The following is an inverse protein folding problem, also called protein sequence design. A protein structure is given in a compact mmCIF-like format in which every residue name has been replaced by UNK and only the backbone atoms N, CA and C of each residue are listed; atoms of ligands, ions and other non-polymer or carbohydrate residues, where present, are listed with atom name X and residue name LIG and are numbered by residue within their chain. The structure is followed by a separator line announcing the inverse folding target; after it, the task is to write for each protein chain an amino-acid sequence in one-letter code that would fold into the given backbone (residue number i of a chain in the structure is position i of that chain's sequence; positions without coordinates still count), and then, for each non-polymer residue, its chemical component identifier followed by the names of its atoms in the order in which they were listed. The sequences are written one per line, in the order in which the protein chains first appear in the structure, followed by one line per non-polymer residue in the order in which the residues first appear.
data_IF_302531577074
#
_entry.id   IF_302531577074
#
_cell.length_a   1.000
_cell.length_b   1.000
_cell.length_c   1.000
_cell.angle_alpha   90.00
_cell.angle_beta   90.00
_cell.angle_gamma   90.00
#
_symmetry.space_group_name_H-M   'P 1'
#
loop_
_entity.id
_entity.type
_entity.pdbx_description
1 polymer ?
#
# COMPACT_ATOMS: atom_id res chain seq x y z
N UNK A 1 9.94 -24.48 18.25
CA UNK A 1 8.30 -24.74 18.25
C UNK A 1 8.38 -23.48 17.80
N UNK A 2 7.32 -23.37 16.67
CA UNK A 2 7.01 -21.45 16.25
C UNK A 2 5.60 -21.95 17.22
N UNK A 3 5.29 -20.22 17.50
CA UNK A 3 3.94 -19.84 18.31
C UNK A 3 3.54 -20.44 17.10
N UNK A 4 2.14 -20.69 17.89
CA UNK A 4 1.07 -21.18 16.77
C UNK A 4 0.09 -19.45 16.11
N UNK A 5 0.22 -19.81 14.13
CA UNK A 5 -0.06 -18.53 13.79
C UNK A 5 -1.25 -17.62 14.25
N UNK A 6 -1.04 -16.74 14.67
CA UNK A 6 -2.39 -15.97 14.74
C UNK A 6 -2.96 -15.34 13.65
N UNK A 7 -4.48 -16.00 13.71
CA UNK A 7 -5.22 -15.54 12.25
C UNK A 7 -6.62 -14.85 12.87
N UNK A 8 -7.01 -13.77 12.16
CA UNK A 8 -7.88 -12.71 12.49
C UNK A 8 -8.97 -12.66 11.29
N UNK A 9 -10.20 -12.06 11.09
CA UNK A 9 -11.06 -11.80 9.98
C UNK A 9 -11.30 -10.81 9.70
N UNK A 10 -10.81 -9.99 8.85
CA UNK A 10 -11.12 -8.97 7.80
C UNK A 10 -12.19 -8.18 7.18
N UNK A 11 -13.05 -7.46 7.83
CA UNK A 11 -13.99 -7.25 6.71
C UNK A 11 -13.44 -6.13 5.50
N UNK A 12 -13.68 -6.77 4.42
CA UNK A 12 -13.66 -6.18 3.57
C UNK A 12 -15.54 -5.54 2.74
N UNK A 13 -15.04 -4.16 1.83
CA UNK A 13 -16.23 -3.75 1.53
C UNK A 13 -15.82 -2.91 0.38
N UNK A 14 -17.00 -2.91 -0.88
CA UNK A 14 -16.87 -2.18 -1.94
C UNK A 14 -17.89 -0.66 -1.65
N UNK A 15 -17.38 0.06 -2.21
CA UNK A 15 -17.98 1.76 -1.94
C UNK A 15 -18.16 2.42 -3.22
N UNK A 16 -19.43 2.75 -3.50
CA UNK A 16 -19.57 3.15 -4.78
C UNK A 16 -19.00 4.47 -4.46
N UNK A 17 -18.15 4.95 -5.97
CA UNK A 17 -17.46 5.89 -5.79
C UNK A 17 -18.30 7.38 -6.14
N UNK A 18 -19.63 7.14 -6.54
CA UNK A 18 -20.50 8.13 -7.23
C UNK A 18 -21.29 8.75 -5.70
N UNK A 19 -21.91 7.78 -5.14
CA UNK A 19 -22.65 7.94 -3.86
C UNK A 19 -21.86 7.56 -2.56
N UNK A 20 -21.12 6.98 -2.79
CA UNK A 20 -19.93 7.01 -1.30
C UNK A 20 -20.81 6.43 -0.19
N UNK A 21 -21.17 5.44 -0.63
CA UNK A 21 -21.93 4.32 0.01
C UNK A 21 -21.67 3.18 -0.37
N UNK A 22 -21.93 1.86 0.60
CA UNK A 22 -21.75 0.43 0.30
C UNK A 22 -22.47 -0.04 -0.65
N UNK A 23 -21.94 -0.41 -1.82
CA UNK A 23 -23.00 -1.10 -2.67
C UNK A 23 -23.40 -2.56 -1.83
N UNK A 24 -24.79 -2.78 -2.69
CA UNK A 24 -25.21 -3.88 -2.17
C UNK A 24 -24.86 -5.27 -2.45
N UNK A 25 -24.79 -6.15 -1.27
CA UNK A 25 -23.88 -7.44 -1.40
C UNK A 25 -22.25 -7.36 -1.87
N UNK A 26 -21.61 -6.30 -1.50
CA UNK A 26 -20.21 -5.82 -1.86
C UNK A 26 -19.37 -6.29 -0.35
N UNK A 27 -20.11 -6.48 0.07
CA UNK A 27 -19.44 -6.95 2.04
C UNK A 27 -19.06 -8.23 1.67
N UNK A 28 -17.61 -8.66 2.55
CA UNK A 28 -17.44 -10.02 1.83
C UNK A 28 -16.09 -9.76 3.28
N UNK A 29 -16.10 -11.14 3.95
CA UNK A 29 -14.81 -11.28 5.01
C UNK A 29 -13.47 -12.24 4.34
N UNK A 30 -12.20 -11.73 5.15
CA UNK A 30 -10.98 -12.71 5.02
C UNK A 30 -10.62 -13.01 5.79
N UNK A 31 -9.23 -14.00 5.90
CA UNK A 31 -8.80 -14.46 7.07
C UNK A 31 -7.39 -13.77 6.56
N UNK A 32 -6.45 -13.39 7.41
CA UNK A 32 -5.62 -12.75 7.51
C UNK A 32 -4.42 -13.41 8.43
N UNK A 33 -3.36 -13.70 8.16
CA UNK A 33 -2.43 -14.31 9.21
C UNK A 33 -0.99 -12.46 9.90
N UNK A 34 -1.55 -12.80 10.71
CA UNK A 34 -1.60 -11.49 11.80
C UNK A 34 0.28 -11.38 11.35
N UNK A 35 0.95 -10.05 12.02
CA UNK A 35 2.72 -9.81 12.25
C UNK A 35 3.00 -10.71 13.40
N UNK A 36 4.28 -10.87 12.84
CA UNK A 36 5.26 -11.80 13.82
C UNK A 36 4.82 -13.51 14.02
N UNK A 37 4.08 -14.17 12.66
CA UNK A 37 3.94 -15.45 12.39
C UNK A 37 5.58 -15.95 11.37
N UNK A 38 5.87 -16.58 11.91
CA UNK A 38 7.24 -17.16 11.48
C UNK A 38 6.74 -18.50 10.62
N UNK A 39 7.73 -18.39 8.99
CA UNK A 39 7.14 -19.93 8.25
C UNK A 39 8.81 -20.16 8.08
N UNK A 40 8.83 -21.49 8.01
CA UNK A 40 10.15 -21.87 7.44
C UNK A 40 10.09 -22.12 5.58
N UNK A 41 11.16 -21.52 5.41
CA UNK A 41 11.03 -21.34 3.93
C UNK A 41 12.26 -22.24 2.93
N UNK A 42 12.22 -23.25 2.19
CA UNK A 42 13.11 -23.92 1.67
C UNK A 42 12.92 -23.35 0.32
N UNK A 43 13.88 -23.69 -0.72
CA UNK A 43 14.09 -23.07 -1.75
C UNK A 43 15.56 -24.12 -2.72
N UNK A 44 14.89 -24.87 -3.33
CA UNK A 44 16.18 -25.84 -3.90
C UNK A 44 16.32 -25.96 -5.80
N UNK A 45 17.48 -25.34 -5.89
CA UNK A 45 17.83 -25.49 -7.32
C UNK A 45 18.65 -26.29 -8.11
N UNK A 46 18.13 -27.06 -9.04
CA UNK A 46 19.40 -28.07 -9.76
C UNK A 46 20.09 -27.48 -11.14
N UNK A 47 20.75 -26.84 -10.86
CA UNK A 47 22.14 -26.49 -11.75
C UNK A 47 22.80 -27.89 -12.93
N UNK A 48 22.29 -27.43 -13.70
CA UNK A 48 22.58 -28.33 -14.98
C UNK A 48 23.46 -27.90 -15.69
N UNK A 49 24.66 -28.63 -16.70
CA UNK A 49 25.83 -28.40 -16.50
C UNK A 49 25.65 -27.31 -18.47
N UNK A 50 24.45 -27.25 -18.49
CA UNK A 50 24.31 -26.09 -19.48
C UNK A 50 24.42 -24.91 -19.10
N UNK A 51 24.66 -24.77 -17.78
CA UNK A 51 24.01 -23.18 -16.83
C UNK A 51 25.48 -22.29 -16.57
N UNK A 52 25.25 -21.85 -16.50
CA UNK A 52 26.48 -20.54 -15.76
C UNK A 52 26.29 -20.71 -14.69
N UNK A 53 26.97 -21.08 -13.60
CA UNK A 53 26.97 -21.45 -12.14
C UNK A 53 27.44 -20.02 -11.77
N UNK A 54 28.06 -19.00 -11.82
CA UNK A 54 28.33 -17.84 -11.30
C UNK A 54 27.44 -16.97 -11.66
N UNK A 55 26.24 -17.12 -12.50
CA UNK A 55 25.17 -16.00 -12.67
C UNK A 55 24.23 -16.91 -11.99
N UNK A 56 23.78 -18.20 -11.26
CA UNK A 56 23.23 -18.17 -10.68
C UNK A 56 23.87 -18.08 -9.45
N UNK A 57 24.75 -17.69 -8.70
CA UNK A 57 25.53 -17.76 -7.44
C UNK A 57 24.78 -16.07 -7.16
N UNK A 58 25.04 -15.05 -8.48
CA UNK A 58 24.69 -13.94 -8.10
C UNK A 58 22.85 -13.86 -8.30
N UNK A 59 22.59 -14.19 -8.90
CA UNK A 59 20.98 -14.46 -9.02
C UNK A 59 20.09 -15.03 -7.40
N UNK A 60 21.21 -16.04 -6.91
CA UNK A 60 20.81 -16.28 -5.18
C UNK A 60 20.96 -15.08 -4.96
N UNK A 61 21.97 -14.76 -4.43
CA UNK A 61 22.93 -13.53 -3.48
C UNK A 61 21.88 -12.38 -3.57
N UNK A 62 21.20 -12.04 -5.08
CA UNK A 62 20.12 -11.09 -5.06
C UNK A 62 18.73 -12.07 -4.39
N UNK A 63 18.15 -12.44 -4.95
CA UNK A 63 17.14 -12.84 -4.15
C UNK A 63 17.28 -12.87 -2.31
N UNK A 64 18.37 -13.72 -1.67
CA UNK A 64 18.66 -13.36 -0.81
C UNK A 64 18.54 -11.59 -0.19
N UNK A 65 19.36 -10.71 -1.11
CA UNK A 65 18.94 -9.45 -0.74
C UNK A 65 17.48 -9.02 -0.60
N UNK A 66 16.82 -9.52 -1.61
CA UNK A 66 15.21 -8.96 -1.21
C UNK A 66 14.37 -9.74 -0.36
N UNK A 67 14.90 -10.86 0.07
CA UNK A 67 13.92 -11.21 1.15
C UNK A 67 14.40 -10.99 2.32
N UNK A 68 16.28 -10.54 2.70
CA UNK A 68 16.50 -9.87 3.64
C UNK A 68 16.05 -8.39 4.15
N UNK A 69 15.54 -7.83 2.51
CA UNK A 69 15.62 -6.30 2.83
C UNK A 69 13.91 -6.42 3.16
N UNK A 70 12.82 -7.22 3.49
CA UNK A 70 11.87 -7.00 3.76
C UNK A 70 10.34 -6.45 2.64
N UNK A 71 11.43 -6.33 1.53
CA UNK A 71 10.68 -6.11 0.19
C UNK A 71 9.77 -6.62 -0.70
N UNK A 72 9.50 -7.91 0.02
CA UNK A 72 8.60 -9.23 -0.67
C UNK A 72 7.28 -9.20 -0.43
N UNK A 73 6.60 -10.09 -0.65
CA UNK A 73 5.46 -9.94 -0.67
C UNK A 73 4.83 -11.76 -0.76
N UNK A 74 3.96 -12.08 -0.39
CA UNK A 74 3.55 -13.68 -0.32
C UNK A 74 2.31 -13.29 -0.23
N UNK A 75 1.10 -14.40 -1.44
CA UNK A 75 0.21 -14.53 -1.41
C UNK A 75 -0.64 -13.71 -1.99
N UNK A 76 -2.35 -13.48 -0.96
CA UNK A 76 -3.24 -12.51 -2.00
C UNK A 76 -3.20 -11.04 -1.66
N UNK A 77 -3.69 -10.10 -2.25
CA UNK A 77 -3.77 -8.43 -1.80
C UNK A 77 -2.32 -7.83 -1.94
N UNK A 78 -1.08 -8.58 -2.32
CA UNK A 78 0.39 -7.56 -1.90
C UNK A 78 0.16 -6.27 -2.37
N UNK A 79 -0.46 -6.03 -3.46
CA UNK A 79 -0.20 -4.57 -3.66
C UNK A 79 -1.47 -3.51 -2.58
N UNK A 80 -2.00 -4.38 -1.33
CA UNK A 80 -2.79 -3.44 -0.37
C UNK A 80 -2.11 -3.90 0.92
N UNK A 81 -0.95 -3.84 0.77
CA UNK A 81 0.06 -3.72 2.32
C UNK A 81 -0.01 -5.29 2.59
N UNK A 82 -0.52 -6.44 2.10
CA UNK A 82 -0.63 -7.80 2.63
C UNK A 82 0.42 -8.52 2.50
N UNK A 83 0.82 -9.59 3.47
CA UNK A 83 1.62 -10.36 3.05
C UNK A 83 3.27 -10.03 3.09
N UNK A 84 3.81 -9.20 3.33
CA UNK A 84 5.11 -8.68 3.41
C UNK A 84 5.72 -9.49 4.45
N UNK A 85 6.95 -9.74 4.22
CA UNK A 85 7.81 -11.08 4.66
C UNK A 85 9.56 -10.66 5.12
N UNK A 86 9.64 -11.07 5.84
CA UNK A 86 11.19 -10.44 6.12
C UNK A 86 11.66 -11.75 6.37
N UNK A 87 13.07 -12.11 5.81
CA UNK A 87 14.04 -13.26 6.10
C UNK A 87 14.85 -12.91 7.16
N UNK A 88 14.88 -13.82 8.12
CA UNK A 88 15.66 -13.33 9.29
C UNK A 88 16.92 -14.18 9.89
N UNK A 89 17.08 -15.43 8.96
CA UNK A 89 17.64 -16.20 8.93
C UNK A 89 17.92 -16.88 7.49
N UNK A 90 18.96 -17.53 7.02
CA UNK A 90 18.96 -17.76 5.41
C UNK A 90 20.23 -18.86 5.87
N UNK A 91 20.31 -20.22 5.27
CA UNK A 91 21.37 -20.68 5.13
C UNK A 91 21.51 -21.06 3.69
N UNK A 92 22.40 -20.95 2.72
CA UNK A 92 22.49 -21.26 1.74
C UNK A 92 23.49 -22.61 1.11
N UNK A 93 23.35 -23.46 0.84
CA UNK A 93 24.45 -24.92 0.48
C UNK A 93 24.72 -25.11 -0.89
N UNK A 94 25.59 -25.19 -1.37
CA UNK A 94 25.93 -25.87 -2.32
C UNK A 94 26.38 -27.29 -2.76
N UNK A 95 25.87 -28.11 -3.02
CA UNK A 95 25.97 -29.67 -3.46
C UNK A 95 26.99 -29.60 -4.51
N UNK A 96 28.02 -30.42 -4.81
CA UNK A 96 29.08 -30.97 -6.41
C UNK A 96 28.21 -32.44 -6.62
N UNK A 97 27.28 -32.70 -7.01
CA UNK A 97 26.80 -33.95 -7.01
C UNK A 97 28.12 -34.76 -8.32
N UNK A 98 29.19 -34.22 -8.68
CA UNK A 98 30.20 -34.83 -8.63
C UNK A 98 31.61 -35.60 -7.26
N UNK A 99 31.36 -34.82 -6.73
CA UNK A 99 31.45 -35.53 -5.35
C UNK A 99 30.49 -36.70 -4.46
N UNK A 100 31.00 -37.49 -4.27
CA UNK A 100 30.13 -38.62 -3.67
C UNK A 100 30.20 -38.30 -2.12
N UNK A 101 30.85 -37.64 -1.29
CA UNK A 101 30.46 -37.06 -0.14
C UNK A 101 29.30 -36.47 0.20
N UNK A 102 28.99 -35.26 -1.09
CA UNK A 102 28.19 -34.56 -1.69
C UNK A 102 26.67 -35.04 -1.64
N UNK A 103 26.89 -36.17 -2.21
CA UNK A 103 25.42 -36.68 -2.72
C UNK A 103 25.03 -37.41 -1.24
N UNK A 104 26.08 -38.04 -0.50
CA UNK A 104 25.79 -38.68 0.55
C UNK A 104 25.26 -37.56 1.64
N UNK A 105 25.46 -36.46 1.56
CA UNK A 105 25.17 -35.72 2.25
C UNK A 105 24.00 -34.94 2.21
N UNK A 106 23.67 -34.69 0.61
CA UNK A 106 22.62 -34.26 0.53
C UNK A 106 21.68 -35.37 0.68
N UNK A 107 21.75 -36.76 0.48
CA UNK A 107 20.33 -37.71 1.03
C UNK A 107 20.28 -37.44 2.18
N UNK A 108 21.65 -37.52 3.31
CA UNK A 108 21.10 -37.80 4.83
C UNK A 108 21.02 -36.04 5.01
N UNK A 109 20.33 -35.28 4.38
CA UNK A 109 20.34 -34.25 4.68
C UNK A 109 21.20 -33.40 5.71
N UNK A 110 22.38 -34.15 5.64
CA UNK A 110 23.41 -33.47 6.65
C UNK A 110 24.39 -31.98 5.40
N UNK A 111 24.47 -30.85 5.99
CA UNK A 111 24.73 -29.56 5.64
C UNK A 111 26.29 -29.39 6.51
N UNK A 112 27.01 -30.29 6.82
CA UNK A 112 27.87 -30.04 7.80
C UNK A 112 29.35 -30.22 6.47
N UNK A 113 28.88 -31.13 5.42
CA UNK A 113 30.14 -31.59 4.43
C UNK A 113 29.47 -30.61 3.05
N UNK A 114 28.43 -29.59 3.05
CA UNK A 114 28.31 -28.92 2.24
C UNK A 114 28.69 -27.28 1.87
N UNK A 115 29.84 -26.93 1.08
CA UNK A 115 30.16 -25.68 0.98
C UNK A 115 29.18 -24.76 1.16
N UNK A 116 29.43 -23.56 1.97
CA UNK A 116 28.20 -22.42 2.36
C UNK A 116 28.52 -21.62 1.56
N UNK A 117 27.38 -21.04 0.78
CA UNK A 117 27.34 -20.02 -0.04
C UNK A 117 27.32 -18.81 0.29
N UNK A 118 26.58 -18.38 1.12
CA UNK A 118 26.33 -17.23 1.85
C UNK A 118 26.47 -17.23 2.85
N UNK A 119 27.25 -15.83 2.82
CA UNK A 119 27.41 -14.85 3.76
C UNK A 119 26.34 -13.45 3.73
N UNK A 120 25.76 -13.13 4.45
CA UNK A 120 25.21 -12.02 4.61
C UNK A 120 25.98 -10.77 4.33
N UNK A 121 27.00 -10.77 4.53
CA UNK A 121 28.26 -9.67 4.54
C UNK A 121 28.31 -9.39 2.88
N UNK A 122 28.55 -9.96 2.39
CA UNK A 122 29.00 -9.93 0.74
C UNK A 122 27.94 -10.19 -0.63
N UNK A 123 27.01 -9.67 -0.81
CA UNK A 123 25.97 -9.38 -1.38
C UNK A 123 26.75 -8.61 -2.74
N UNK A 124 27.76 -8.82 -3.57
CA UNK A 124 27.54 -8.24 -4.91
C UNK A 124 26.25 -7.84 -5.55
N UNK A 125 26.19 -6.21 -5.61
CA UNK A 125 24.96 -5.52 -6.64
C UNK A 125 24.65 -5.41 -7.85
N UNK A 126 25.17 -6.74 -8.39
CA UNK A 126 25.29 -7.03 -9.81
C UNK A 126 23.96 -6.92 -10.35
N UNK A 127 23.06 -7.30 -9.79
CA UNK A 127 21.30 -7.39 -10.36
C UNK A 127 20.78 -6.55 -9.49
N UNK A 128 20.41 -5.19 -10.15
CA UNK A 128 19.62 -4.25 -9.73
C UNK A 128 18.36 -4.52 -10.89
N UNK A 129 16.86 -4.58 -10.23
CA UNK A 129 16.21 -4.55 -11.12
C UNK A 129 16.22 -3.20 -11.88
N UNK A 130 16.44 -2.89 -13.03
CA UNK A 130 16.03 -1.40 -13.77
C UNK A 130 14.63 -1.08 -14.06
N UNK A 131 13.49 -0.92 -12.61
CA UNK A 131 13.15 -0.47 -12.46
C UNK A 131 12.62 0.76 -12.29
N UNK A 132 11.68 1.59 -13.23
CA UNK A 132 11.21 3.06 -13.31
C UNK A 132 9.89 3.31 -12.04
N UNK A 133 10.82 3.35 -10.44
CA UNK A 133 9.77 3.67 -9.61
C UNK A 133 9.17 4.77 -9.05
N UNK A 134 7.91 5.34 -9.04
CA UNK A 134 7.40 6.32 -8.10
C UNK A 134 7.38 5.92 -6.87
N UNK A 135 7.70 6.67 -6.11
CA UNK A 135 7.87 6.08 -4.46
C UNK A 135 7.24 7.45 -3.89
N UNK A 136 6.40 7.26 -2.72
CA UNK A 136 5.73 8.58 -2.07
C UNK A 136 5.79 7.63 -0.76
N UNK A 137 6.40 8.55 0.68
CA UNK A 137 5.90 8.39 1.74
C UNK A 137 5.66 9.51 2.07
N UNK A 138 4.63 9.82 2.87
CA UNK A 138 4.38 10.50 3.51
C UNK A 138 3.33 10.71 4.81
N UNK A 139 3.98 11.61 5.72
CA UNK A 139 3.70 11.62 7.03
C UNK A 139 2.10 12.66 8.04
N UNK A 140 1.25 12.28 8.26
CA UNK A 140 0.21 13.13 8.37
C UNK A 140 -0.41 13.33 9.78
N UNK A 141 -0.53 14.54 10.33
CA UNK A 141 -1.52 14.58 11.34
C UNK A 141 -3.18 14.53 10.86
N UNK A 142 -3.94 14.11 12.18
CA UNK A 142 -5.45 13.63 11.97
C UNK A 142 -5.91 15.11 13.06
N UNK A 143 -6.76 15.93 11.96
CA UNK A 143 -7.04 17.24 12.53
C UNK A 143 -8.30 16.84 14.18
N UNK A 144 -8.96 15.79 14.10
CA UNK A 144 -10.06 14.83 15.09
C UNK A 144 -9.53 13.56 15.47
N UNK A 145 -10.64 12.96 14.78
CA UNK A 145 -10.66 11.61 15.02
C UNK A 145 -10.55 10.01 13.51
N UNK A 146 -9.77 9.07 13.65
CA UNK A 146 -9.73 8.50 12.48
C UNK A 146 -10.52 7.37 12.74
N UNK A 147 -11.37 6.99 11.89
CA UNK A 147 -12.40 5.72 11.79
C UNK A 147 -12.38 4.57 11.10
N UNK A 148 -11.77 3.65 10.53
CA UNK A 148 -11.81 2.97 10.07
C UNK A 148 -12.80 1.33 10.76
N UNK A 149 -13.98 1.18 10.49
CA UNK A 149 -14.49 0.27 11.22
C UNK A 149 -14.23 -0.98 11.46
N UNK A 150 -14.22 -1.49 11.88
CA UNK A 150 -14.11 -3.24 12.30
C UNK A 150 -15.37 -3.64 13.38
N UNK A 151 -15.75 -5.12 13.25
CA UNK A 151 -16.59 -5.37 14.21
C UNK A 151 -16.00 -6.06 15.19
N UNK A 152 -16.36 -5.86 16.54
CA UNK A 152 -15.38 -6.37 17.70
C UNK A 152 -15.97 -8.24 18.07
N UNK A 153 -17.23 -8.34 17.50
CA UNK A 153 -17.13 -9.89 17.77
C UNK A 153 -17.62 -10.06 19.57
N UNK A 154 -17.33 -9.10 20.61
CA UNK A 154 -17.56 -8.85 21.38
C UNK A 154 -19.06 -8.23 21.77
N UNK A 155 -20.29 -8.65 22.45
CA UNK A 155 -21.01 -8.36 22.72
C UNK A 155 -21.20 -6.47 23.84
N UNK A 156 -19.90 -6.68 24.99
CA UNK A 156 -19.92 -5.58 25.21
C UNK A 156 -18.79 -4.24 25.11
N UNK A 157 -18.86 -4.44 23.69
CA UNK A 157 -17.62 -3.79 22.78
C UNK A 157 -18.36 -3.05 22.40
N UNK A 158 -18.18 -1.58 21.77
CA UNK A 158 -19.04 -0.61 21.15
C UNK A 158 -19.29 -1.40 19.75
N UNK A 159 -20.64 -0.98 19.28
CA UNK A 159 -21.31 -1.37 17.61
C UNK A 159 -19.96 -1.19 16.85
N UNK A 160 -19.54 -0.31 16.75
CA UNK A 160 -17.78 -0.04 15.90
C UNK A 160 -16.60 0.53 16.28
N UNK A 161 -15.84 -0.09 16.11
CA UNK A 161 -14.11 0.12 16.92
C UNK A 161 -13.18 0.41 15.55
N UNK A 162 -12.42 0.83 15.78
CA UNK A 162 -11.38 0.93 15.11
C UNK A 162 -10.54 0.03 14.93
N UNK A 163 -10.06 -0.44 13.56
CA UNK A 163 -9.56 -1.98 12.95
C UNK A 163 -8.16 -2.00 13.88
N UNK A 164 -7.45 -2.50 14.24
CA UNK A 164 -6.42 -3.07 14.80
C UNK A 164 -5.74 -4.31 14.34
N UNK A 165 -4.59 -4.39 14.38
CA UNK A 165 -3.67 -5.96 14.03
C UNK A 165 -2.69 -6.01 15.23
N UNK A 166 -1.50 -6.97 15.23
CA UNK A 166 -0.55 -7.27 16.31
C UNK A 166 0.13 -6.37 15.96
N UNK A 167 0.65 -5.72 17.40
CA UNK A 167 1.72 -5.29 17.07
C UNK A 167 3.32 -5.95 16.57
N UNK A 168 3.91 -4.98 15.70
CA UNK A 168 5.26 -5.77 15.05
C UNK A 168 6.03 -5.95 16.52
N UNK A 169 5.56 -5.29 17.35
CA UNK A 169 6.90 -5.27 18.76
C UNK A 169 6.44 -6.18 19.79
N UNK A 170 5.55 -7.00 19.15
CA UNK A 170 4.58 -7.86 20.27
C UNK A 170 3.55 -7.45 21.81
N UNK A 171 3.64 -6.46 21.74
CA UNK A 171 2.69 -5.58 23.16
C UNK A 171 1.53 -5.43 22.80
N UNK A 172 0.74 -6.60 22.02
CA UNK A 172 -1.25 -6.79 21.72
C UNK A 172 -1.49 -6.04 20.47
N UNK A 173 -2.38 -5.35 20.34
CA UNK A 173 -3.32 -5.13 19.34
C UNK A 173 -2.80 -3.73 19.14
N UNK A 174 -2.68 -3.21 17.87
CA UNK A 174 -2.47 -1.47 17.66
C UNK A 174 -3.44 -1.18 16.74
N UNK A 175 -4.01 -0.18 16.89
CA UNK A 175 -4.41 0.34 15.53
C UNK A 175 -4.18 0.88 14.11
N UNK A 176 -4.33 0.51 13.17
CA UNK A 176 -4.02 0.57 12.02
C UNK A 176 -4.60 1.02 11.00
N UNK A 177 -4.23 1.85 10.04
CA UNK A 177 -4.31 2.15 8.92
C UNK A 177 -4.23 1.47 7.48
N UNK A 178 -5.16 0.73 7.42
CA UNK A 178 -5.04 -0.47 6.54
C UNK A 178 -4.75 0.23 5.02
N UNK A 179 -3.77 -0.56 4.23
CA UNK A 179 -3.59 -0.06 2.82
C UNK A 179 -4.75 0.08 1.72
N UNK A 180 -5.93 -1.09 1.96
CA UNK A 180 -7.22 -1.63 1.62
C UNK A 180 -8.11 0.14 1.69
N UNK A 181 -8.04 0.93 2.47
CA UNK A 181 -8.61 2.02 2.96
C UNK A 181 -8.09 2.86 2.04
N UNK A 182 -6.92 3.65 2.25
CA UNK A 182 -6.00 4.25 1.50
C UNK A 182 -6.53 4.22 -0.07
N UNK A 183 -6.01 3.02 -0.54
CA UNK A 183 -5.58 2.55 -1.83
C UNK A 183 -7.70 3.04 -2.10
N UNK A 184 -8.61 2.46 -1.40
CA UNK A 184 -10.07 3.04 -2.01
C UNK A 184 -10.41 4.65 -2.22
N UNK A 185 -9.55 5.44 -1.23
CA UNK A 185 -9.76 6.98 -1.19
C UNK A 185 -8.88 7.29 -1.84
N UNK A 186 -7.82 6.98 -2.52
CA UNK A 186 -6.76 7.60 -3.45
C UNK A 186 -7.42 7.34 -4.95
N UNK A 187 -8.02 6.31 -5.01
CA UNK A 187 -8.64 5.78 -6.67
C UNK A 187 -9.91 6.45 -6.45
N UNK A 188 -10.54 6.94 -5.89
CA UNK A 188 -12.01 7.52 -5.57
C UNK A 188 -11.60 8.87 -6.28
N UNK A 189 -10.67 9.44 -5.09
CA UNK A 189 -10.20 10.71 -5.81
C UNK A 189 -9.22 11.02 -7.33
N UNK A 190 -8.58 9.94 -7.17
CA UNK A 190 -8.03 10.06 -8.89
C UNK A 190 -8.56 10.01 -10.02
N UNK A 191 -10.01 9.06 -9.94
CA UNK A 191 -11.68 8.97 -10.78
C UNK A 191 -11.93 10.38 -10.90
N UNK A 192 -12.15 10.96 -9.24
CA UNK A 192 -12.94 12.50 -9.53
C UNK A 192 -12.32 13.53 -10.45
N UNK A 193 -10.77 13.41 -10.16
CA UNK A 193 -9.82 13.95 -10.70
C UNK A 193 -9.63 14.15 -12.54
N UNK A 194 -10.10 12.83 -12.71
CA UNK A 194 -9.71 12.80 -14.53
C UNK A 194 -11.07 12.97 -15.01
N UNK A 195 -12.15 12.39 -14.33
CA UNK A 195 -13.71 13.15 -14.61
C UNK A 195 -13.63 14.44 -15.12
N UNK A 196 -13.08 15.13 -14.01
CA UNK A 196 -13.44 16.22 -13.79
C UNK A 196 -12.31 17.35 -15.13
N UNK A 197 -11.63 16.73 -15.31
CA UNK A 197 -10.63 16.77 -16.22
C UNK A 197 -11.24 16.48 -18.10
N UNK A 198 -12.45 16.02 -17.91
CA UNK A 198 -13.39 15.23 -19.21
C UNK A 198 -12.85 14.07 -19.79
N UNK A 199 -12.19 13.27 -19.27
CA UNK A 199 -12.32 11.45 -19.53
C UNK A 199 -12.61 10.81 -18.61
N UNK A 200 -12.53 9.44 -18.95
CA UNK A 200 -13.65 8.67 -18.27
C UNK A 200 -12.24 7.92 -17.28
N UNK A 201 -12.18 8.74 -15.76
CA UNK A 201 -11.44 8.34 -14.77
C UNK A 201 -11.84 6.48 -14.57
N UNK A 202 -12.76 5.91 -14.97
CA UNK A 202 -12.90 4.63 -14.54
C UNK A 202 -11.81 4.00 -15.34
N UNK A 203 -12.30 3.83 -16.45
CA UNK A 203 -11.05 3.68 -17.77
C UNK A 203 -9.52 3.75 -17.77
N UNK A 204 -9.27 5.05 -17.64
CA UNK A 204 -7.62 5.30 -17.53
C UNK A 204 -7.00 5.04 -16.52
N UNK A 205 -7.70 4.59 -15.32
CA UNK A 205 -6.88 4.08 -13.93
C UNK A 205 -6.91 2.01 -14.08
N UNK A 206 -7.66 1.70 -14.74
CA UNK A 206 -7.84 0.58 -14.68
C UNK A 206 -5.89 -0.17 -15.08
N UNK A 207 -5.42 0.02 -15.62
CA UNK A 207 -3.76 -0.05 -15.47
C UNK A 207 -3.00 -0.12 -14.43
N UNK A 208 -3.31 1.26 -13.35
CA UNK A 208 -3.33 1.71 -12.20
C UNK A 208 -3.28 0.75 -10.96
N UNK A 209 -4.72 0.39 -11.27
CA UNK A 209 -5.54 -0.03 -9.74
C UNK A 209 -6.02 -1.20 -10.22
N UNK A 210 -6.11 -1.90 -11.38
CA UNK A 210 -5.99 -3.00 -11.32
C UNK A 210 -8.12 -3.16 -12.01
N UNK A 211 -8.20 -3.90 -12.87
CA UNK A 211 -9.29 -4.39 -12.98
C UNK A 211 -9.62 -5.64 -13.45
N UNK A 212 -10.69 -6.38 -12.74
CA UNK A 212 -11.79 -7.08 -13.03
C UNK A 212 -12.81 -7.06 -14.00
N UNK A 213 -13.18 -7.73 -14.78
CA UNK A 213 -14.62 -8.03 -15.74
C UNK A 213 -15.69 -8.44 -14.76
N UNK A 214 -16.46 -7.50 -14.29
CA UNK A 214 -17.50 -7.84 -13.43
C UNK A 214 -18.72 -8.33 -14.37
N UNK A 215 -19.22 -8.51 -15.68
CA UNK A 215 -19.97 -8.93 -16.37
C UNK A 215 -20.24 -10.34 -15.78
N UNK A 216 -21.65 -10.91 -16.14
CA UNK A 216 -22.24 -12.33 -15.59
C UNK A 216 -21.43 -13.08 -16.35
N UNK A 217 -20.61 -14.26 -16.37
CA UNK A 217 -19.81 -15.10 -17.47
C UNK A 217 -18.91 -16.61 -16.77
N UNK A 218 -18.87 -17.51 -17.19
CA UNK A 218 -17.96 -18.07 -16.56
C UNK A 218 -16.22 -17.58 -16.28
N UNK A 219 -16.01 -17.94 -14.81
CA UNK A 219 -14.50 -17.17 -14.19
C UNK A 219 -13.54 -17.20 -15.37
N UNK A 220 -13.37 -18.11 -16.19
CA UNK A 220 -12.06 -18.78 -17.20
C UNK A 220 -12.16 -17.63 -18.16
N UNK A 221 -13.22 -16.78 -18.58
CA UNK A 221 -13.38 -16.12 -19.97
C UNK A 221 -13.16 -14.42 -19.06
N UNK A 222 -12.99 -14.26 -17.68
CA UNK A 222 -13.10 -12.79 -17.32
C UNK A 222 -11.40 -12.31 -17.78
N UNK A 223 -11.63 -11.05 -18.85
CA UNK A 223 -10.54 -10.28 -19.23
C UNK A 223 -10.22 -9.66 -17.07
N UNK A 224 -8.71 -9.58 -16.75
CA UNK A 224 -8.06 -9.30 -15.75
C UNK A 224 -7.05 -8.48 -16.13
N UNK A 225 -6.99 -6.99 -15.51
CA UNK A 225 -5.67 -6.24 -15.56
C UNK A 225 -4.64 -6.33 -13.67
N UNK A 226 -3.73 -6.57 -13.80
CA UNK A 226 -3.32 -6.27 -12.31
C UNK A 226 -2.52 -4.64 -12.43
N UNK A 227 -3.40 -4.32 -11.17
CA UNK A 227 -2.46 -2.70 -10.93
C UNK A 227 -1.22 -2.91 -10.76
N UNK A 228 -0.17 -1.61 -10.90
CA UNK A 228 0.85 -1.34 -10.50
C UNK A 228 1.48 -0.47 -9.55
N UNK A 229 0.14 0.13 -8.57
CA UNK A 229 -0.09 0.94 -7.60
C UNK A 229 0.31 0.01 -6.40
N UNK A 230 1.02 -0.07 -5.75
CA UNK A 230 1.22 -0.61 -4.15
C UNK A 230 1.08 0.65 -3.18
N UNK A 231 -0.08 -0.10 -2.18
CA UNK A 231 -0.05 1.23 -1.06
C UNK A 231 -0.12 -0.02 0.33
N UNK A 232 0.67 0.30 1.37
CA UNK A 232 1.23 -0.65 2.50
C UNK A 232 -0.07 0.41 3.27
N UNK A 233 -0.07 -1.35 4.48
CA UNK A 233 -1.09 -1.15 5.71
C UNK A 233 -0.11 -0.35 6.52
N UNK A 234 0.06 0.54 7.84
CA UNK A 234 0.32 1.56 8.41
C UNK A 234 0.12 0.93 10.13
N UNK A 235 0.82 1.06 11.05
CA UNK A 235 0.40 0.96 12.07
C UNK A 235 0.57 2.58 12.63
N UNK A 236 -0.49 2.67 13.47
CA UNK A 236 -0.38 4.17 14.27
C UNK A 236 0.23 3.77 15.78
N UNK A 237 1.25 4.76 15.77
CA UNK A 237 2.09 4.69 16.79
C UNK A 237 1.08 5.23 18.03
N UNK A 238 1.19 4.23 19.26
CA UNK A 238 0.34 4.06 20.48
C UNK A 238 0.43 5.58 21.20
N UNK A 239 1.67 6.34 20.95
CA UNK A 239 1.55 7.49 21.44
C UNK A 239 0.92 8.89 21.28
N UNK A 240 0.75 8.30 19.93
CA UNK A 240 0.10 9.46 18.85
C UNK A 240 -1.39 9.58 18.89
N UNK A 241 -2.34 8.28 19.79
CA UNK A 241 -3.83 8.31 19.90
C UNK A 241 -4.54 8.39 21.03
N UNK A 242 -5.63 8.27 21.50
CA UNK A 242 -6.28 7.70 22.13
C UNK A 242 -7.28 7.22 21.81
N UNK A 243 -7.94 5.75 22.18
CA UNK A 243 -9.34 5.42 22.11
C UNK A 243 -10.28 6.24 22.81
N UNK A 244 -11.48 6.19 22.64
CA UNK A 244 -12.43 7.18 23.70
C UNK A 244 -14.17 6.80 23.05
N UNK A 245 -14.68 5.92 23.82
CA UNK A 245 -16.15 5.66 22.79
C UNK A 245 -16.97 7.03 22.80
N UNK A 246 -17.45 7.08 21.79
CA UNK A 246 -18.59 8.44 22.02
C UNK A 246 -19.84 7.60 21.15
N UNK A 247 -21.01 7.85 22.27
CA UNK A 247 -22.22 7.18 22.25
C UNK A 247 -23.21 8.27 21.20
N UNK A 248 -23.57 8.08 19.91
CA UNK A 248 -24.65 8.82 19.27
C UNK A 248 -26.75 8.35 19.54
N UNK A 249 -27.11 9.04 19.35
CA UNK A 249 -28.62 9.06 19.05
C UNK A 249 -28.95 9.45 17.58
N UNK A 250 -30.20 9.50 17.50
CA UNK A 250 -30.45 9.79 16.01
C UNK A 250 -32.20 10.58 16.50
N UNK A 251 -32.22 11.57 15.97
CA UNK A 251 -33.56 12.54 16.34
C UNK A 251 -34.04 12.86 15.63
N UNK A 252 -35.59 12.09 15.57
CA UNK A 252 -36.76 12.39 14.71
C UNK A 252 -36.61 14.36 14.28
N UNK A 253 -36.53 14.51 13.24
CA UNK A 253 -36.68 16.05 12.93
C UNK A 253 -38.51 16.34 12.80
N UNK A 254 -39.39 15.85 13.18
CA UNK A 254 -40.61 16.45 13.00
C UNK A 254 -40.79 16.76 15.01
N UNK A 255 -40.94 15.23 15.81
CA UNK A 255 -41.16 14.96 16.67
C UNK A 255 -39.81 16.02 17.83
N UNK A 256 -38.87 15.46 17.59
CA UNK A 256 -37.57 16.04 18.57
C UNK A 256 -36.94 15.22 19.36
N UNK A 257 -37.66 13.92 19.33
CA UNK A 257 -37.65 12.98 20.18
C UNK A 257 -36.62 11.97 19.44
N UNK A 258 -35.61 11.24 20.40
CA UNK A 258 -35.14 10.24 20.28
C UNK A 258 -35.72 8.69 19.29
N UNK A 259 -35.46 8.90 18.31
CA UNK A 259 -35.93 7.08 17.68
C UNK A 259 -35.53 6.23 18.06
N UNK A 260 -36.11 5.01 18.34
CA UNK A 260 -36.28 3.83 19.32
C UNK A 260 -35.07 2.73 18.74
N UNK A 261 -33.86 2.70 19.31
CA UNK A 261 -33.23 1.50 18.65
C UNK A 261 -31.91 2.34 18.19
N UNK A 262 -31.82 3.68 17.70
CA UNK A 262 -31.38 4.11 17.24
C UNK A 262 -29.98 4.97 17.94
N UNK A 263 -29.97 4.04 19.46
CA UNK A 263 -28.34 4.45 20.24
C UNK A 263 -26.85 3.35 19.21
N UNK A 264 -25.88 3.89 18.87
CA UNK A 264 -24.90 3.48 18.64
C UNK A 264 -23.88 4.17 18.97
N UNK A 265 -23.03 2.86 18.94
CA UNK A 265 -21.66 3.20 20.24
C UNK A 265 -20.54 3.41 18.73
N UNK A 266 -19.59 4.02 19.07
CA UNK A 266 -18.14 3.99 18.14
C UNK A 266 -16.85 4.21 19.01
N UNK A 267 -15.74 3.58 18.94
CA UNK A 267 -14.89 3.91 19.35
C UNK A 267 -13.86 3.87 18.42
N UNK A 268 -13.58 5.57 18.06
CA UNK A 268 -12.64 5.64 17.01
C UNK A 268 -11.19 6.14 17.79
N UNK A 269 -10.07 6.42 17.18
CA UNK A 269 -8.86 7.09 17.68
C UNK A 269 -8.67 8.28 17.85
N UNK A 270 -8.75 8.85 18.74
CA UNK A 270 -8.43 10.09 18.85
C UNK A 270 -6.68 10.58 19.04
N UNK A 271 -6.61 11.87 17.68
CA UNK A 271 -5.19 12.12 17.75
C UNK A 271 -5.10 13.27 19.38
N UNK A 272 -3.57 12.49 19.97
CA UNK A 272 -3.30 13.31 20.84
C UNK A 272 -2.88 14.57 20.31
N UNK A 273 -2.64 15.78 21.20
CA UNK A 273 -1.52 16.72 21.07
C UNK A 273 0.24 16.06 20.55
N UNK A 274 0.41 16.94 19.38
CA UNK A 274 2.08 17.04 18.92
C UNK A 274 2.09 16.59 17.84
N UNK A 275 3.57 16.75 17.04
CA UNK A 275 4.29 17.27 16.06
C UNK A 275 4.58 15.89 15.26
N UNK A 276 4.25 14.54 15.97
CA UNK A 276 4.47 12.98 15.29
C UNK A 276 3.42 13.12 14.38
N UNK A 277 3.82 12.39 13.25
CA UNK A 277 3.02 11.78 12.27
C UNK A 277 2.05 10.64 12.62
N UNK A 278 0.66 10.45 12.93
CA UNK A 278 -0.39 9.93 13.23
C UNK A 278 -0.52 8.86 12.20
N UNK A 279 -0.16 9.18 10.92
CA UNK A 279 -0.99 8.57 9.94
C UNK A 279 0.52 8.55 8.58
N UNK A 280 0.97 7.31 8.04
CA UNK A 280 1.79 7.24 7.29
C UNK A 280 1.63 6.67 5.87
N UNK A 281 1.43 7.50 4.84
CA UNK A 281 0.69 6.67 3.55
C UNK A 281 2.04 6.40 2.98
N UNK A 282 2.75 4.97 2.84
CA UNK A 282 3.34 4.13 1.67
C UNK A 282 2.85 4.21 0.52
N UNK A 283 3.15 4.38 -0.81
CA UNK A 283 2.49 4.54 -1.95
C UNK A 283 4.08 4.36 -2.91
N UNK A 284 3.53 3.25 -3.58
CA UNK A 284 4.78 3.15 -4.75
C UNK A 284 4.23 2.52 -6.03
N UNK A 285 4.24 3.45 -7.25
CA UNK A 285 3.98 2.81 -8.46
C UNK A 285 5.36 2.21 -9.82
N UNK A 286 5.49 1.09 -10.12
CA UNK A 286 6.19 0.21 -10.66
C UNK A 286 6.05 0.68 -12.05
N UNK A 287 6.93 1.04 -12.67
CA UNK A 287 6.71 0.95 -14.09
C UNK A 287 6.11 2.28 -14.41
N UNK A 288 6.24 3.41 -13.66
CA UNK A 288 5.28 4.45 -13.76
C UNK A 288 5.41 5.52 -14.87
N UNK A 289 4.38 5.97 -15.67
CA UNK A 289 4.14 7.05 -16.43
C UNK A 289 4.18 7.99 -15.57
N UNK A 290 4.75 9.34 -16.61
CA UNK A 290 4.66 10.62 -15.67
C UNK A 290 3.56 11.25 -15.52
N UNK A 291 2.52 11.24 -16.20
CA UNK A 291 0.59 11.37 -15.66
C UNK A 291 0.63 10.91 -14.96
N UNK A 292 0.48 9.76 -14.42
CA UNK A 292 0.54 8.88 -12.81
C UNK A 292 1.30 9.18 -11.78
N UNK A 293 2.34 9.79 -11.75
CA UNK A 293 2.94 10.90 -10.98
C UNK A 293 2.14 11.84 -10.83
N UNK A 294 1.95 12.36 -12.11
CA UNK A 294 1.08 13.91 -12.02
C UNK A 294 -0.12 13.85 -11.29
N UNK A 295 -0.71 12.89 -11.61
CA UNK A 295 -2.45 12.40 -10.69
C UNK A 295 -1.61 12.21 -9.26
N UNK A 296 -0.86 11.35 -8.77
CA UNK A 296 -0.74 10.96 -7.28
C UNK A 296 -0.30 12.29 -6.55
N UNK A 297 0.72 13.21 -7.21
CA UNK A 297 0.75 14.62 -6.74
C UNK A 297 -0.72 15.40 -6.46
N UNK A 298 -1.31 15.67 -7.11
CA UNK A 298 -2.50 15.87 -7.15
C UNK A 298 -3.52 15.65 -5.77
N UNK A 299 -3.69 14.12 -6.05
CA UNK A 299 -4.18 13.42 -4.71
C UNK A 299 -3.58 13.35 -3.43
N UNK A 300 -2.05 13.76 -3.01
CA UNK A 300 -1.29 13.75 -2.53
C UNK A 300 -1.20 15.64 -1.68
N UNK A 301 -2.03 16.31 -2.85
CA UNK A 301 -2.37 18.24 -2.32
C UNK A 301 -3.30 17.90 -1.56
N UNK A 302 -4.21 16.89 -2.31
CA UNK A 302 -5.81 16.79 -1.49
C UNK A 302 -5.83 16.06 0.05
N UNK A 303 -5.02 15.22 -0.29
CA UNK A 303 -4.81 14.80 1.37
C UNK A 303 -3.79 15.58 2.48
N UNK A 304 -2.99 16.14 2.18
CA UNK A 304 -2.47 17.47 2.51
C UNK A 304 -3.38 18.04 3.14
N UNK A 305 -4.28 18.85 2.28
CA UNK A 305 -5.48 19.91 3.04
C UNK A 305 -6.21 19.67 3.47
N UNK A 306 -6.61 18.03 3.32
CA UNK A 306 -7.47 17.94 4.11
C UNK A 306 -9.18 17.99 3.42
N UNK A 307 -8.63 18.20 2.19
CA UNK A 307 -9.89 17.97 0.91
C UNK A 307 -10.06 16.74 0.87
N UNK A 308 -9.31 15.80 1.01
CA UNK A 308 -9.85 14.20 1.04
C UNK A 308 -9.70 13.10 2.48
N UNK A 309 -10.59 13.40 2.72
CA UNK A 309 -10.53 12.17 4.21
C UNK A 309 -10.90 10.57 3.62
N UNK A 310 -9.90 9.97 4.63
CA UNK A 310 -10.15 8.89 4.55
C UNK A 310 -10.52 7.60 5.95
N UNK A 311 -10.95 6.58 5.44
CA UNK A 311 -11.29 5.75 6.60
C UNK A 311 -13.43 5.87 6.55
N UNK A 312 -14.09 5.25 7.35
CA UNK A 312 -15.26 6.08 7.76
C UNK A 312 -15.64 7.10 8.30
N UNK A 313 -17.21 7.21 8.49
CA UNK A 313 -17.93 8.60 9.13
C UNK A 313 -17.04 9.89 9.06
N UNK A 314 -16.68 10.12 7.64
CA UNK A 314 -16.46 11.59 6.48
C UNK A 314 -17.25 12.62 6.84
N UNK A 315 -18.87 11.92 6.85
CA UNK A 315 -19.80 13.26 7.11
C UNK A 315 -19.80 13.92 8.41
N UNK A 316 -19.48 13.42 9.30
CA UNK A 316 -18.84 13.87 10.88
C UNK A 316 -17.96 14.40 10.92
N UNK A 317 -16.56 14.77 10.07
CA UNK A 317 -15.17 15.43 10.13
C UNK A 317 -14.16 14.46 10.33
N UNK A 318 -14.81 13.11 10.25
CA UNK A 318 -13.38 12.13 10.85
C UNK A 318 -13.07 11.90 9.75
N UNK A 319 -11.61 11.05 9.89
CA UNK A 319 -10.33 11.06 9.01
C UNK A 319 -10.13 12.51 8.56
N UNK A 320 -10.13 13.60 8.51
CA UNK A 320 -9.47 14.53 7.57
C UNK A 320 -7.95 14.31 8.38
N UNK A 321 -6.92 14.56 7.41
CA UNK A 321 -5.45 14.80 7.53
C UNK A 321 -5.25 15.77 7.24
N UNK A 322 -3.84 16.39 7.79
CA UNK A 322 -3.42 17.54 7.72
C UNK A 322 -1.68 16.98 7.22
N UNK A 323 -1.22 17.15 6.12
CA UNK A 323 0.36 17.08 6.01
C UNK A 323 1.34 17.52 6.97
N UNK A 324 2.64 16.85 7.02
CA UNK A 324 3.72 16.91 8.19
C UNK A 324 4.91 17.16 7.26
N UNK A 325 5.06 16.18 6.72
CA UNK A 325 6.32 15.86 5.54
C UNK A 325 6.02 14.44 4.37
N UNK A 326 7.00 14.55 3.23
CA UNK A 326 6.70 13.82 2.50
C UNK A 326 7.87 13.43 1.91
N UNK A 327 8.10 12.01 1.31
CA UNK A 327 9.48 12.13 1.03
C UNK A 327 8.71 11.52 -0.61
N UNK A 328 9.44 12.24 -1.70
CA UNK A 328 8.64 11.77 -3.19
C UNK A 328 9.89 11.40 -4.12
N UNK A 329 9.88 10.00 -4.42
CA UNK A 329 11.15 9.54 -5.26
C UNK A 329 10.74 9.41 -6.34
N UNK A 330 11.12 9.71 -7.58
CA UNK A 330 10.87 10.00 -8.86
C UNK A 330 12.32 9.54 -9.90
N UNK A 331 12.52 8.28 -10.06
CA UNK A 331 13.64 7.50 -10.48
C UNK A 331 15.19 8.09 -10.00
N UNK A 332 15.58 8.94 -10.74
CA UNK A 332 16.79 9.54 -9.68
C UNK A 332 16.78 10.01 -8.83
N UNK A 333 15.59 10.90 -8.69
CA UNK A 333 15.41 12.25 -8.03
C UNK A 333 14.96 12.46 -6.69
N UNK A 334 15.13 12.31 -5.57
CA UNK A 334 14.10 12.47 -4.38
C UNK A 334 14.38 13.92 -3.97
N UNK A 335 13.05 14.20 -3.49
CA UNK A 335 12.51 15.33 -3.04
C UNK A 335 11.60 15.14 -1.75
N UNK A 336 11.71 16.18 -0.87
CA UNK A 336 11.47 16.06 0.52
C UNK A 336 10.54 17.37 0.45
N UNK A 337 9.67 17.17 0.67
CA UNK A 337 8.29 18.41 1.31
C UNK A 337 8.39 18.64 2.71
N UNK A 338 8.31 19.50 3.55
CA UNK A 338 7.93 19.60 4.76
C UNK A 338 6.95 20.63 5.29
N UNK A 339 5.66 20.41 5.93
CA UNK A 339 5.00 21.87 6.50
C UNK A 339 5.96 22.59 7.64
N UNK A 340 5.99 23.77 7.92
CA UNK A 340 6.30 24.73 8.66
C UNK A 340 5.66 25.43 8.97
N UNK A 341 4.97 25.60 10.03
CA UNK A 341 3.85 26.22 10.29
C UNK A 341 2.52 26.85 9.02
N UNK A 342 2.49 27.91 8.25
CA UNK A 342 1.83 27.95 7.04
C UNK A 342 2.86 27.72 5.83
N UNK A 343 3.86 27.78 5.81
CA UNK A 343 5.04 27.20 4.83
C UNK A 343 5.14 25.88 4.55
N UNK A 344 5.17 26.01 2.91
CA UNK A 344 5.51 24.38 2.39
C UNK A 344 6.65 24.64 1.95
N UNK A 345 7.65 23.53 2.58
CA UNK A 345 9.55 23.83 2.32
C UNK A 345 9.32 22.49 1.40
N UNK A 346 9.66 22.98 0.05
CA UNK A 346 10.09 21.73 -0.90
C UNK A 346 11.86 21.73 -1.52
N UNK A 347 12.53 20.83 -1.15
CA UNK A 347 14.21 20.86 -1.36
C UNK A 347 13.87 19.54 -1.86
N UNK A 348 15.90 19.25 -2.21
CA UNK A 348 16.37 17.92 -2.40
C UNK A 348 16.78 17.55 -1.44
N UNK A 349 16.48 16.02 -1.30
CA UNK A 349 17.02 15.31 0.07
C UNK A 349 18.68 15.63 -0.09
N UNK A 350 18.64 15.44 1.33
CA UNK A 350 20.23 16.17 1.87
C UNK A 350 20.67 18.07 1.93
N UNK A 351 19.91 18.37 1.22
CA UNK A 351 19.92 19.77 1.44
C UNK A 351 19.62 20.34 2.44
N UNK A 352 19.81 21.61 3.21
CA UNK A 352 18.94 22.44 3.86
C UNK A 352 17.63 22.66 3.52
N UNK A 353 16.78 22.79 4.48
CA UNK A 353 15.52 23.06 4.65
C UNK A 353 15.23 24.43 3.40
N UNK A 354 14.29 24.05 2.69
CA UNK A 354 13.94 25.54 1.82
C UNK A 354 13.14 25.28 0.59
N UNK A 355 13.02 26.65 -0.14
CA UNK A 355 12.36 26.47 -1.53
C UNK A 355 13.23 25.79 -2.67
N UNK A 356 13.18 24.81 -3.10
CA UNK A 356 14.07 24.43 -4.06
C UNK A 356 13.35 24.84 -5.53
N UNK A 357 13.70 25.45 -6.18
CA UNK A 357 12.56 25.92 -7.67
C UNK A 357 12.76 24.91 -8.57
N UNK A 358 13.92 24.16 -8.73
CA UNK A 358 14.24 23.05 -9.64
C UNK A 358 13.10 22.44 -9.20
N UNK A 359 13.01 21.37 -8.15
CA UNK A 359 12.28 20.38 -7.57
C UNK A 359 10.63 20.89 -7.76
N UNK A 360 10.23 22.15 -7.67
CA UNK A 360 9.17 22.52 -8.13
C UNK A 360 8.64 22.20 -9.38
N UNK A 361 9.95 22.81 -10.46
CA UNK A 361 9.84 22.77 -11.41
C UNK A 361 9.78 20.72 -12.24
N UNK A 362 10.39 20.63 -11.52
CA UNK A 362 10.07 18.57 -11.65
C UNK A 362 8.53 18.33 -11.70
N UNK A 363 8.37 19.07 -10.57
CA UNK A 363 7.00 18.67 -10.00
C UNK A 363 5.25 19.19 -10.89
N UNK A 364 5.88 20.40 -11.46
CA UNK A 364 4.97 20.70 -12.47
C UNK A 364 5.18 19.95 -13.79
N UNK A 365 5.93 19.67 -14.16
CA UNK A 365 5.88 18.86 -15.43
C UNK A 365 5.49 17.42 -15.33
N UNK A 366 5.18 16.49 -14.17
CA UNK A 366 3.97 15.99 -13.88
C UNK A 366 3.16 16.34 -14.43
N UNK A 367 2.61 17.45 -13.66
CA UNK A 367 1.15 17.41 -13.53
C UNK A 367 1.09 17.99 -14.59
N UNK A 368 1.91 18.61 -15.82
CA UNK A 368 1.71 19.02 -17.22
C UNK A 368 1.27 17.63 -17.70
N UNK A 369 2.20 16.87 -17.79
CA UNK A 369 1.90 15.76 -18.27
C UNK A 369 0.83 14.23 -18.34
N UNK A 370 0.14 15.15 -16.94
CA UNK A 370 -1.51 14.44 -17.00
C UNK A 370 -2.35 15.30 -17.55
N UNK A 371 -2.66 16.26 -17.71
CA UNK A 371 -3.04 17.41 -18.89
C UNK A 371 -3.09 16.85 -20.04
N UNK A 372 -1.88 16.56 -20.62
CA UNK A 372 -1.52 16.70 -21.90
C UNK A 372 -2.18 14.68 -22.08
N UNK A 373 -1.96 14.03 -21.25
CA UNK A 373 -2.12 12.54 -20.98
C UNK A 373 -3.71 12.49 -21.71
N UNK A 374 -4.72 13.03 -20.28
CA UNK A 374 -5.96 13.68 -20.63
C UNK A 374 -6.42 14.14 -22.25
N UNK A 375 -5.70 14.94 -22.62
CA UNK A 375 -5.75 15.60 -24.30
C UNK A 375 -5.95 14.60 -25.00
N UNK A 376 -5.20 13.65 -25.00
CA UNK A 376 -4.75 12.78 -25.91
C UNK A 376 -5.70 11.55 -25.59
N UNK A 377 -6.75 11.10 -24.89
CA UNK A 377 -7.67 10.53 -24.62
C UNK A 377 -8.72 10.98 -24.91
N UNK A 378 -8.91 12.24 -24.31
CA UNK A 378 -10.09 12.64 -25.58
C UNK A 378 -10.38 13.09 -26.86
N UNK A 379 -8.83 13.34 -27.33
CA UNK A 379 -8.72 13.30 -28.97
C UNK A 379 -8.90 11.54 -29.16
N UNK A 380 -9.29 11.52 -29.87
CA UNK A 380 -9.54 9.62 -30.75
C UNK A 380 -8.46 10.40 -31.88
N UNK A 381 -7.27 9.20 -32.08
CA UNK A 381 -6.39 9.66 -33.57
C UNK A 381 -7.68 9.07 -34.62
N UNK A 382 -7.79 10.33 -35.52
CA UNK A 382 -8.46 10.08 -36.72
C UNK A 382 -8.10 8.81 -37.47
N UNK A 383 -8.19 7.60 -37.25
CA UNK A 383 -7.63 6.94 -38.23
C UNK A 383 -7.57 7.67 -39.69
N UNK A 384 -6.54 8.21 -40.46
CA UNK A 384 -6.44 8.36 -41.36
C UNK A 384 -6.52 6.77 -42.40
N UNK A 385 -7.97 7.00 -42.86
CA UNK A 385 -7.61 6.15 -43.71
C UNK A 385 -7.60 6.82 -45.33
N UNK A 386 -6.47 6.52 -45.43
CA UNK A 386 -6.03 6.87 -47.05
C UNK A 386 -6.75 5.83 -47.97
N UNK A 387 -7.90 6.08 -48.25
CA UNK A 387 -8.55 6.08 -49.58
C UNK A 387 -7.33 6.34 -50.91
N UNK A 388 -6.62 5.26 -51.18
CA UNK A 388 -6.01 5.32 -52.32
C UNK A 388 -6.69 4.79 -53.03
N UNK A 389 -7.39 5.84 -54.21
CA UNK A 389 -8.14 5.52 -55.65
C UNK A 389 -7.20 4.44 -56.24
#
# INVERSE_FOLDING_TARGET
KYAKASVTIRDGIRIDSKTGVVERRKKFDFETVEPGTAFDFKMEVVIREAFNVELFRSFFNWIAVILSGGKFAIGARTGQGFGRCKLENLNAYEFDYQKPEHVIAWLSTDHSKAQLLYSPLQVPLAFQPRHKEFRLEAGFAIKNALMVGSYSGNPQAPDKVHIKSRDHNGSGDIAVLPGTSFRGAIRSRAERIINSLGANGSEALKGLFGWVDDEPGPSEHKKTVRGRIKIEERQIPRETYVEETQSRIKIDRFTGGVINNALFDSMPVWAKEGNEPMVTLELGIKDYKDWEAGLMLLVLKDLWNGDLAVGGEKNVGRGVLQGLSAIISLADQVIEMKQDDDKLLLFRQGNEPGWDGDMAYLLEKKLASLIEHIKNIQTPEKEVTSYAE
#
